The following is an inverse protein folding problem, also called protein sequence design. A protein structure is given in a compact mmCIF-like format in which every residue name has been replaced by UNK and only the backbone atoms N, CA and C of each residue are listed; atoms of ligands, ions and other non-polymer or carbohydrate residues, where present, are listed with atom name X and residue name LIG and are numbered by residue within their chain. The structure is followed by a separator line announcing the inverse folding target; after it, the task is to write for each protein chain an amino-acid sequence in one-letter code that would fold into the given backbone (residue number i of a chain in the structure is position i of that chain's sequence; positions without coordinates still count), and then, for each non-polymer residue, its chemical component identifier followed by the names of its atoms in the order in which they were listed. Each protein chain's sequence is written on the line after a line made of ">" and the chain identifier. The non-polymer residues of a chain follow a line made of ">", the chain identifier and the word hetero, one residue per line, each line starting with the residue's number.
data_IF_990201378345
#
_entry.id   IF_990201378345
#
_cell.length_a   1.000
_cell.length_b   1.000
_cell.length_c   1.000
_cell.angle_alpha   90.00
_cell.angle_beta   90.00
_cell.angle_gamma   90.00
#
_symmetry.space_group_name_H-M   'P 1'
#
loop_
_entity.id
_entity.type
_entity.pdbx_description
1 polymer ?
#
# COMPACT_ATOMS: atom_id res chain seq x y z
N UNK A 1 -44.15 5.29 -8.00
CA UNK A 1 -42.82 5.63 -8.31
C UNK A 1 -42.37 6.70 -9.25
N UNK A 2 -42.49 8.12 -9.35
CA UNK A 2 -42.37 9.13 -10.48
C UNK A 2 -40.68 8.08 -10.28
N UNK A 3 -40.58 8.70 -11.73
CA UNK A 3 -39.16 8.12 -12.09
C UNK A 3 -38.61 9.67 -12.59
N UNK A 4 -39.03 10.57 -12.73
CA UNK A 4 -38.43 12.02 -12.47
C UNK A 4 -38.01 12.43 -10.94
N UNK A 5 -38.62 12.19 -10.17
CA UNK A 5 -38.22 12.34 -8.41
C UNK A 5 -37.03 11.47 -7.75
N UNK A 6 -37.20 10.14 -8.76
CA UNK A 6 -35.65 9.32 -8.49
C UNK A 6 -34.51 9.75 -8.74
N UNK A 7 -34.63 10.21 -10.24
CA UNK A 7 -33.47 11.09 -10.80
C UNK A 7 -33.20 12.22 -10.41
N UNK A 8 -33.82 12.79 -9.85
CA UNK A 8 -33.62 14.26 -8.66
C UNK A 8 -33.19 13.94 -7.79
N UNK A 9 -33.55 12.77 -6.72
CA UNK A 9 -32.79 12.28 -5.50
C UNK A 9 -31.72 11.87 -5.70
N UNK A 10 -31.23 11.22 -6.96
CA UNK A 10 -30.18 10.67 -6.88
C UNK A 10 -28.91 11.93 -7.83
N UNK A 11 -29.49 12.75 -8.17
CA UNK A 11 -28.51 13.84 -8.72
C UNK A 11 -28.29 14.96 -7.22
N UNK A 12 -28.85 14.84 -6.15
CA UNK A 12 -28.82 15.47 -4.93
C UNK A 12 -27.45 14.88 -4.45
N UNK A 13 -27.70 13.36 -4.42
CA UNK A 13 -26.83 12.62 -3.69
C UNK A 13 -25.25 12.26 -4.05
N UNK A 14 -25.34 13.03 -5.28
CA UNK A 14 -24.10 12.65 -6.48
C UNK A 14 -23.26 13.69 -6.36
N UNK A 15 -24.25 15.23 -5.88
CA UNK A 15 -23.03 16.66 -5.88
C UNK A 15 -22.97 16.41 -4.32
N UNK A 16 -23.91 15.63 -3.16
CA UNK A 16 -23.32 15.35 -1.69
C UNK A 16 -21.61 14.72 -1.38
N UNK A 17 -21.88 13.50 -2.19
CA UNK A 17 -20.65 12.76 -2.37
C UNK A 17 -19.83 13.13 -3.24
N UNK A 18 -20.04 13.97 -3.82
CA UNK A 18 -18.93 14.92 -4.64
C UNK A 18 -18.04 15.52 -4.04
N UNK A 19 -18.71 16.82 -2.77
CA UNK A 19 -18.64 17.69 -2.56
C UNK A 19 -17.85 17.13 -1.03
N UNK A 20 -18.40 15.77 -0.35
CA UNK A 20 -17.15 15.26 1.09
C UNK A 20 -16.21 14.70 0.22
N UNK A 21 -15.89 14.08 -1.20
CA UNK A 21 -15.16 13.87 -1.93
C UNK A 21 -14.22 14.51 -2.02
N UNK A 22 -14.36 16.10 -2.37
CA UNK A 22 -13.29 16.91 -2.52
C UNK A 22 -12.94 17.58 -1.49
N UNK A 23 -14.13 17.50 -0.25
CA UNK A 23 -13.45 18.08 1.11
C UNK A 23 -12.57 17.50 1.87
N UNK A 24 -12.62 15.84 1.50
CA UNK A 24 -11.51 14.71 2.41
C UNK A 24 -10.37 14.44 1.45
N UNK A 25 -10.25 14.89 -0.14
CA UNK A 25 -9.17 15.04 -0.76
C UNK A 25 -8.55 16.40 0.01
N UNK A 26 -9.27 17.35 -0.33
CA UNK A 26 -8.36 18.79 0.83
C UNK A 26 -7.67 18.60 2.14
N UNK A 27 -9.08 17.52 3.14
CA UNK A 27 -7.99 17.66 4.27
C UNK A 27 -6.97 16.30 4.52
N UNK A 28 -6.90 15.52 3.33
CA UNK A 28 -5.98 14.10 3.08
C UNK A 28 -4.55 15.14 2.68
N UNK A 29 -4.64 16.03 1.59
CA UNK A 29 -3.87 16.73 1.15
C UNK A 29 -2.95 17.41 2.56
N UNK A 30 -3.61 18.40 3.13
CA UNK A 30 -3.46 19.39 4.29
C UNK A 30 -2.48 18.51 5.54
N UNK A 31 -3.39 17.11 5.58
CA UNK A 31 -2.86 16.41 7.11
C UNK A 31 -1.53 15.69 6.22
N UNK A 32 -1.37 15.75 5.30
CA UNK A 32 -0.17 15.03 4.81
C UNK A 32 0.71 15.80 4.85
N UNK A 33 0.60 16.92 4.04
CA UNK A 33 1.33 17.72 4.45
C UNK A 33 2.31 18.60 5.56
N UNK A 34 1.40 18.48 6.65
CA UNK A 34 1.28 18.51 8.12
C UNK A 34 2.24 17.40 8.43
N UNK A 35 2.18 16.70 8.14
CA UNK A 35 2.68 14.92 8.39
C UNK A 35 3.83 14.83 8.42
N UNK A 36 4.28 15.45 7.11
CA UNK A 36 5.45 15.12 6.31
C UNK A 36 6.74 16.47 7.29
N UNK A 37 6.20 17.48 7.30
CA UNK A 37 6.71 18.65 8.12
C UNK A 37 7.07 18.41 10.08
N UNK A 38 6.06 17.99 9.90
CA UNK A 38 6.24 17.13 11.59
C UNK A 38 7.37 15.70 11.59
N UNK A 39 7.00 15.28 10.79
CA UNK A 39 8.01 14.27 10.88
C UNK A 39 9.63 14.40 10.85
N UNK A 40 9.55 15.38 9.55
CA UNK A 40 11.15 16.11 9.17
C UNK A 40 11.40 17.00 10.76
N UNK A 41 10.70 17.96 11.50
CA UNK A 41 10.69 18.52 12.81
C UNK A 41 11.61 17.28 13.87
N UNK A 42 10.43 16.03 13.23
CA UNK A 42 10.78 15.74 14.57
C UNK A 42 12.50 14.55 14.51
N UNK A 43 12.45 14.55 13.51
CA UNK A 43 13.98 13.78 13.03
C UNK A 43 15.32 14.56 12.77
N UNK A 44 14.80 15.71 12.68
CA UNK A 44 15.81 17.08 13.32
C UNK A 44 15.98 16.86 14.69
N UNK A 45 15.04 17.22 15.61
CA UNK A 45 15.15 17.00 16.88
C UNK A 45 16.38 15.74 17.35
N UNK A 46 16.09 14.17 16.66
CA UNK A 46 16.81 13.41 17.15
C UNK A 46 18.28 13.63 16.50
N UNK A 47 18.14 13.91 15.24
CA UNK A 47 19.80 14.07 14.64
C UNK A 47 20.80 15.13 15.53
N UNK A 48 20.22 16.08 16.22
CA UNK A 48 20.76 17.09 17.18
C UNK A 48 21.02 16.32 18.23
N UNK A 49 19.87 15.14 18.95
CA UNK A 49 20.62 15.03 20.31
C UNK A 49 21.76 13.64 20.35
N UNK A 50 23.25 14.37 20.92
CA UNK A 50 24.33 13.55 20.94
C UNK A 50 24.11 11.94 21.28
N UNK A 51 23.12 11.75 22.34
CA UNK A 51 23.21 10.54 22.64
C UNK A 51 22.45 9.55 21.71
N UNK A 52 21.55 10.18 21.11
CA UNK A 52 20.98 9.57 19.85
C UNK A 52 21.58 9.03 18.66
N UNK A 53 22.58 10.51 18.33
CA UNK A 53 23.65 10.30 17.37
C UNK A 53 24.51 8.93 17.64
N UNK A 54 25.18 8.55 19.19
CA UNK A 54 25.72 7.72 19.44
C UNK A 54 25.18 6.40 19.68
N UNK A 55 23.97 6.08 20.00
CA UNK A 55 23.08 5.03 20.07
C UNK A 55 23.34 5.16 18.09
N UNK A 56 22.55 5.65 17.26
CA UNK A 56 22.26 5.43 15.59
C UNK A 56 23.89 4.95 15.25
N UNK A 57 25.29 5.40 15.50
CA UNK A 57 26.34 5.20 14.48
C UNK A 57 26.64 3.81 15.43
N UNK A 58 26.14 2.87 17.01
CA UNK A 58 26.81 2.15 17.17
C UNK A 58 25.34 0.81 16.48
N UNK A 59 24.12 1.31 16.61
CA UNK A 59 23.33 0.51 15.04
C UNK A 59 23.81 0.30 13.86
N UNK A 60 24.77 1.39 13.57
CA UNK A 60 24.90 1.20 12.17
C UNK A 60 26.67 0.47 11.77
N UNK A 61 27.20 0.47 12.99
CA UNK A 61 27.94 -0.56 13.32
C UNK A 61 27.76 -2.35 13.72
N UNK A 62 27.09 -2.55 14.14
CA UNK A 62 25.89 -3.76 14.30
C UNK A 62 25.39 -3.70 13.24
N UNK A 63 24.96 -2.88 12.33
CA UNK A 63 24.09 -3.59 11.03
C UNK A 63 25.20 -3.80 10.29
N UNK A 64 26.17 -3.14 10.25
CA UNK A 64 27.33 -3.11 9.08
C UNK A 64 27.99 -4.81 9.35
N UNK A 65 28.18 -5.04 10.45
CA UNK A 65 29.15 -6.41 11.28
C UNK A 65 27.52 -7.40 11.13
N UNK A 66 26.50 -7.37 10.75
CA UNK A 66 25.85 -8.20 10.60
C UNK A 66 25.30 -9.11 9.10
N UNK A 67 25.60 -7.44 7.85
CA UNK A 67 25.74 -7.94 6.65
C UNK A 67 26.74 -8.59 6.45
N UNK A 68 28.25 -8.20 6.92
CA UNK A 68 29.34 -8.88 6.40
C UNK A 68 29.48 -10.44 6.97
N UNK A 69 28.42 -10.31 8.09
CA UNK A 69 28.32 -11.96 8.49
C UNK A 69 27.65 -13.16 7.74
N UNK A 70 26.34 -12.25 7.35
CA UNK A 70 25.37 -13.06 6.04
C UNK A 70 26.18 -13.03 4.83
N UNK A 71 26.77 -11.54 4.27
CA UNK A 71 27.43 -12.38 3.05
C UNK A 71 28.27 -13.42 3.26
N UNK A 72 29.23 -13.43 4.26
CA UNK A 72 30.14 -14.76 4.55
C UNK A 72 29.29 -15.85 4.57
N UNK A 73 28.43 -16.00 4.94
CA UNK A 73 26.93 -17.27 5.10
C UNK A 73 26.84 -17.80 3.84
N UNK A 74 26.60 -16.53 2.79
CA UNK A 74 25.92 -16.85 1.92
C UNK A 74 27.49 -17.45 0.26
N UNK A 75 28.45 -17.87 1.36
CA UNK A 75 29.25 -17.87 0.63
C UNK A 75 28.89 -19.40 0.36
N UNK A 76 28.10 -20.32 1.49
CA UNK A 76 27.92 -21.49 1.43
C UNK A 76 27.05 -21.85 0.11
N UNK A 77 27.17 -23.27 -0.24
CA UNK A 77 26.76 -23.54 -1.67
C UNK A 77 25.48 -23.69 -1.30
N UNK A 78 24.96 -24.12 -0.46
CA UNK A 78 23.54 -24.70 0.64
C UNK A 78 22.44 -23.34 1.05
N UNK A 79 23.38 -22.10 1.37
CA UNK A 79 22.86 -21.17 1.61
C UNK A 79 22.66 -20.04 0.59
N UNK A 80 23.56 -19.92 -0.15
CA UNK A 80 23.01 -19.52 -1.53
C UNK A 80 21.75 -20.15 -2.45
N UNK A 81 21.64 -20.97 -2.42
CA UNK A 81 20.52 -22.29 -3.37
C UNK A 81 19.84 -21.60 -2.73
N UNK A 82 19.54 -21.76 -0.89
CA UNK A 82 18.35 -20.90 -0.04
C UNK A 82 18.01 -19.94 -0.35
N UNK A 83 18.75 -19.04 -0.44
CA UNK A 83 18.85 -17.53 -0.50
C UNK A 83 17.78 -17.23 -1.29
N UNK A 84 18.22 -17.94 -2.93
CA UNK A 84 17.77 -17.98 -4.18
C UNK A 84 16.43 -18.63 -4.42
N UNK A 85 16.26 -19.44 -4.17
CA UNK A 85 14.52 -20.41 -3.57
C UNK A 85 13.93 -19.39 -3.08
N UNK A 86 14.61 -18.61 -1.87
CA UNK A 86 13.22 -17.69 -1.13
C UNK A 86 13.38 -17.06 -1.64
N UNK A 87 14.03 -16.07 -2.79
CA UNK A 87 13.83 -15.38 -3.57
C UNK A 87 12.59 -15.63 -4.69
N UNK A 88 13.09 -16.46 -5.23
CA UNK A 88 12.46 -17.09 -6.42
C UNK A 88 10.64 -17.47 -6.07
N UNK A 89 10.29 -18.11 -4.32
CA UNK A 89 9.11 -18.16 -4.21
C UNK A 89 8.15 -16.82 -3.15
N UNK A 90 9.16 -15.89 -3.80
CA UNK A 90 8.91 -14.62 -3.04
C UNK A 90 8.16 -13.96 -3.92
N UNK A 91 8.80 -13.94 -5.46
CA UNK A 91 8.58 -12.96 -6.55
C UNK A 91 7.09 -14.17 -6.99
N UNK A 92 7.41 -15.54 -7.31
CA UNK A 92 6.44 -16.46 -7.61
C UNK A 92 4.98 -15.94 -6.94
N UNK A 93 5.17 -16.17 -5.77
CA UNK A 93 3.94 -15.69 -4.65
C UNK A 93 3.38 -14.10 -4.82
N UNK A 94 4.29 -13.39 -5.21
CA UNK A 94 3.43 -11.71 -5.53
C UNK A 94 2.53 -11.89 -6.99
N UNK A 95 3.33 -12.43 -7.93
CA UNK A 95 2.81 -12.59 -9.21
C UNK A 95 1.54 -13.40 -9.36
N UNK A 96 0.87 -14.46 -8.12
CA UNK A 96 0.25 -15.56 -8.05
C UNK A 96 -0.74 -14.65 -7.06
N UNK A 97 -0.17 -13.79 -6.21
CA UNK A 97 -1.64 -12.77 -5.49
C UNK A 97 -2.11 -11.69 -6.56
N UNK A 98 -0.85 -10.97 -6.95
CA UNK A 98 -1.37 -10.24 -8.10
C UNK A 98 -2.64 -10.80 -9.28
N UNK A 99 -1.99 -12.02 -9.91
CA UNK A 99 -3.12 -12.99 -11.17
C UNK A 99 -4.93 -12.93 -10.12
N UNK A 100 -4.45 -13.53 -8.95
CA UNK A 100 -5.66 -13.40 -8.19
C UNK A 100 -6.62 -12.59 -8.30
N UNK A 101 -6.29 -11.57 -7.06
CA UNK A 101 -6.47 -10.23 -7.44
C UNK A 101 -7.28 -9.50 -8.42
N UNK A 102 -6.76 -10.42 -9.97
CA UNK A 102 -7.20 -9.55 -10.90
C UNK A 102 -8.29 -10.87 -11.64
N UNK A 103 -8.83 -12.23 -11.13
CA UNK A 103 -9.57 -12.82 -11.59
C UNK A 103 -10.34 -12.69 -9.81
N UNK A 104 -10.30 -12.13 -9.18
CA UNK A 104 -11.91 -11.92 -7.75
C UNK A 104 -12.57 -10.89 -8.37
N UNK A 105 -11.60 -9.53 -9.02
CA UNK A 105 -11.93 -8.48 -9.76
C UNK A 105 -12.99 -8.88 -10.85
N UNK A 106 -12.69 -10.03 -11.79
CA UNK A 106 -13.38 -10.41 -12.56
C UNK A 106 -14.55 -11.07 -12.35
N UNK A 107 -14.59 -11.86 -11.47
CA UNK A 107 -15.41 -12.41 -10.93
C UNK A 107 -16.25 -11.47 -10.59
N UNK A 108 -16.04 -10.97 -9.31
CA UNK A 108 -16.93 -9.73 -8.74
C UNK A 108 -17.67 -9.08 -9.90
N UNK A 109 -17.20 -8.12 -10.74
CA UNK A 109 -17.69 -7.82 -11.93
C UNK A 109 -18.38 -8.63 -12.71
N UNK A 110 -18.42 -9.55 -12.83
CA UNK A 110 -19.03 -10.96 -13.53
C UNK A 110 -20.77 -11.13 -12.80
N UNK A 111 -20.14 -11.33 -11.27
CA UNK A 111 -21.90 -11.87 -10.73
C UNK A 111 -22.29 -11.15 -9.63
N UNK A 112 -21.57 -9.94 -10.03
CA UNK A 112 -22.07 -9.15 -8.90
C UNK A 112 -21.84 -9.62 -7.50
N UNK A 113 -21.18 -10.65 -6.94
CA UNK A 113 -20.87 -11.29 -5.69
C UNK A 113 -20.16 -10.74 -4.88
N UNK A 114 -20.32 -10.96 -3.62
CA UNK A 114 -19.74 -10.70 -2.39
C UNK A 114 -18.53 -11.56 -2.13
N UNK A 115 -18.83 -12.85 -2.09
CA UNK A 115 -18.50 -13.52 -1.66
C UNK A 115 -17.78 -14.96 -2.39
N UNK A 116 -16.81 -15.51 -2.39
CA UNK A 116 -16.42 -16.38 -3.32
C UNK A 116 -16.07 -17.74 -2.12
N UNK A 117 -16.56 -19.09 -2.62
CA UNK A 117 -16.11 -20.61 -1.61
C UNK A 117 -15.19 -21.00 -2.45
N UNK A 118 -14.42 -21.65 -1.25
CA UNK A 118 -12.98 -21.89 -1.42
C UNK A 118 -13.17 -23.36 -1.70
N UNK A 119 -12.09 -24.29 -2.19
CA UNK A 119 -11.78 -25.33 -2.46
C UNK A 119 -12.13 -26.52 -1.60
N UNK A 120 -12.12 -25.99 0.12
CA UNK A 120 -12.58 -26.47 1.22
C UNK A 120 -14.18 -26.20 1.60
N UNK A 121 -14.74 -25.83 1.05
CA UNK A 121 -16.32 -25.21 1.20
C UNK A 121 -16.43 -24.21 1.97
N UNK A 122 -15.20 -23.54 2.38
CA UNK A 122 -15.02 -22.14 3.39
C UNK A 122 -15.55 -20.70 2.71
N UNK A 123 -16.76 -20.17 2.78
CA UNK A 123 -16.50 -18.92 2.48
C UNK A 123 -15.67 -17.91 3.13
N UNK A 124 -15.81 -16.84 2.19
CA UNK A 124 -14.63 -16.10 1.63
C UNK A 124 -14.95 -14.74 1.23
N UNK A 125 -15.02 -13.41 1.97
CA UNK A 125 -15.25 -12.30 1.71
C UNK A 125 -14.26 -11.67 0.64
N UNK A 126 -15.00 -10.31 -0.44
CA UNK A 126 -14.18 -9.80 -1.45
C UNK A 126 -14.08 -8.81 -0.70
N UNK A 127 -13.02 -8.38 -0.05
CA UNK A 127 -12.73 -6.88 0.27
C UNK A 127 -11.79 -5.96 -1.43
N UNK A 128 -12.57 -4.93 -1.70
CA UNK A 128 -11.99 -3.81 -2.25
C UNK A 128 -12.09 -2.52 -1.88
N UNK A 129 -10.40 -2.42 -1.86
CA UNK A 129 -9.98 -0.63 -1.48
C UNK A 129 -9.75 0.45 -2.55
N UNK A 130 -11.02 0.74 -2.52
CA UNK A 130 -10.82 2.11 -3.69
C UNK A 130 -9.56 3.13 -3.25
N UNK A 131 -8.83 3.66 -3.88
CA UNK A 131 -7.59 4.80 -3.89
C UNK A 131 -7.79 5.15 -5.03
N UNK A 132 -7.54 6.64 -4.62
CA UNK A 132 -7.60 7.69 -5.89
C UNK A 132 -6.37 7.63 -6.03
N UNK A 133 -5.62 7.74 -7.26
CA UNK A 133 -4.19 8.33 -7.67
C UNK A 133 -3.95 9.61 -8.68
N UNK A 134 -2.89 9.97 -8.33
CA UNK A 134 -2.90 11.22 -9.42
C UNK A 134 -2.83 10.74 -11.27
N UNK A 135 -3.91 11.17 -12.22
CA UNK A 135 -3.79 10.91 -13.66
C UNK A 135 -2.15 11.51 -13.64
N UNK A 136 -1.79 10.51 -14.85
CA UNK A 136 -0.61 11.11 -15.27
C UNK A 136 -0.34 12.93 -16.11
N UNK A 137 -1.74 12.98 -16.14
CA UNK A 137 -2.18 13.56 -17.61
C UNK A 137 -1.66 15.30 -17.37
N UNK A 138 -1.30 15.82 -16.45
CA UNK A 138 -1.20 17.43 -16.06
C UNK A 138 0.07 17.74 -15.38
N UNK A 139 0.84 17.46 -16.01
CA UNK A 139 2.18 18.51 -15.66
C UNK A 139 3.35 18.17 -16.59
N UNK A 140 3.01 18.04 -18.41
CA UNK A 140 3.85 18.56 -19.03
C UNK A 140 3.65 19.57 -19.89
N UNK A 141 3.46 20.86 -19.09
CA UNK A 141 3.78 22.40 -19.96
C UNK A 141 4.05 23.14 -18.83
N UNK A 142 5.09 23.57 -18.65
CA UNK A 142 5.75 24.49 -18.74
C UNK A 142 7.35 24.57 -17.88
#
# INVERSE_FOLDING_TARGET
>A
MDPEEDIKNQAEELVAITNLVQTYMGTVDRVKKELTESRTMLEDTFANDARYMEANEKAKAVTKEKKQIKAELLKNPQAMALSQKVKDLSDDFKEAQQMLSGYVADYQRLTDAKEIEDASGNLLQIITVSKLVKSRGENRKR
#
